data_IF_444437402477
#
_entry.id   IF_444437402477
#
_cell.length_a   1.000
_cell.length_b   1.000
_cell.length_c   1.000
_cell.angle_alpha   90.00
_cell.angle_beta   90.00
_cell.angle_gamma   90.00
#
_symmetry.space_group_name_H-M   'P 1'
#
loop_
_entity.id
_entity.type
_entity.pdbx_description
1 polymer ?
#
# COMPACT_ATOMS: atom_id res chain seq x y z
N UNK A 1 18.84 9.89 -3.57
CA UNK A 1 17.34 9.75 -3.52
C UNK A 1 17.15 8.55 -4.13
N UNK A 2 16.56 7.34 -3.16
CA UNK A 2 16.21 5.95 -3.72
C UNK A 2 14.67 6.46 -3.97
N UNK A 3 14.51 6.17 -5.52
CA UNK A 3 13.57 6.52 -5.97
C UNK A 3 12.60 5.07 -6.00
N UNK A 4 10.92 5.76 -5.39
CA UNK A 4 9.91 4.43 -4.89
C UNK A 4 9.95 3.90 -6.55
N UNK A 5 10.12 2.13 -6.35
CA UNK A 5 10.79 1.28 -7.85
C UNK A 5 9.65 0.69 -7.82
N UNK A 6 8.41 1.22 -8.75
CA UNK A 6 7.40 0.26 -9.14
C UNK A 6 7.28 -0.44 -10.16
N UNK A 7 6.80 -1.69 -9.49
CA UNK A 7 7.21 -2.97 -10.60
C UNK A 7 6.63 -2.89 -11.99
N UNK A 8 5.30 -2.32 -12.39
CA UNK A 8 5.21 -1.67 -13.66
C UNK A 8 4.76 -0.36 -13.83
N UNK A 9 4.54 0.18 -14.76
CA UNK A 9 3.91 1.60 -15.16
C UNK A 9 2.91 1.40 -15.14
N UNK A 10 2.01 0.37 -15.33
CA UNK A 10 0.29 0.61 -14.56
C UNK A 10 0.41 0.35 -12.89
N UNK A 11 0.99 0.13 -12.31
CA UNK A 11 1.35 0.25 -10.84
C UNK A 11 1.90 1.46 -10.70
N UNK A 12 2.76 2.29 -11.14
CA UNK A 12 2.95 3.36 -10.91
C UNK A 12 1.64 4.55 -11.26
N UNK A 13 1.46 4.42 -12.05
CA UNK A 13 -0.45 5.19 -12.45
C UNK A 13 -1.62 5.03 -11.70
N UNK A 14 -1.92 3.81 -10.98
CA UNK A 14 -2.94 3.32 -10.52
C UNK A 14 -2.33 3.86 -8.58
N UNK A 15 -0.93 4.34 -8.69
CA UNK A 15 -0.61 4.62 -7.57
C UNK A 15 -0.91 6.01 -7.35
N UNK A 16 -0.62 7.12 -8.51
CA UNK A 16 -0.45 8.12 -8.73
C UNK A 16 -2.06 8.58 -8.27
N UNK A 17 -2.73 8.26 -9.29
CA UNK A 17 -4.45 7.85 -9.23
C UNK A 17 -4.84 7.77 -7.82
N UNK A 18 -4.22 7.14 -7.35
CA UNK A 18 -5.69 7.00 -5.75
C UNK A 18 -4.44 7.53 -5.16
N UNK A 19 -3.27 8.51 -4.60
CA UNK A 19 -2.56 9.28 -3.53
C UNK A 19 -2.48 10.65 -3.92
N UNK A 20 -3.50 11.07 -5.81
CA UNK A 20 -3.73 12.38 -6.08
C UNK A 20 -5.30 12.41 -5.43
N UNK A 21 -5.94 11.65 -5.08
CA UNK A 21 -7.07 11.90 -4.13
C UNK A 21 -7.27 12.74 -2.75
N UNK A 22 -5.89 12.55 -2.31
CA UNK A 22 -5.47 13.03 -0.49
C UNK A 22 -6.05 14.61 -1.17
N UNK A 23 -7.00 15.32 -0.22
CA UNK A 23 -7.00 16.49 0.47
C UNK A 23 -5.89 17.47 0.90
N UNK A 24 -5.22 16.45 1.59
CA UNK A 24 -4.06 17.20 1.97
C UNK A 24 -2.85 16.20 2.48
N UNK A 25 -1.89 15.38 0.94
CA UNK A 25 -1.16 14.48 1.39
C UNK A 25 0.05 14.96 2.38
N UNK A 26 0.15 16.10 2.76
CA UNK A 26 1.31 16.21 3.68
C UNK A 26 1.18 15.70 4.94
N UNK A 27 -0.57 15.56 6.07
CA UNK A 27 -1.20 15.28 6.89
C UNK A 27 -0.97 13.83 6.56
N UNK A 28 -0.48 12.96 6.09
CA UNK A 28 -0.50 11.60 5.64
C UNK A 28 0.88 10.91 6.07
N UNK A 29 0.95 9.62 6.94
CA UNK A 29 2.25 9.58 7.33
C UNK A 29 2.80 8.02 5.69
N UNK A 30 3.41 7.64 5.97
CA UNK A 30 4.66 6.76 5.20
C UNK A 30 4.04 5.55 5.40
N UNK A 31 3.20 5.11 6.44
CA UNK A 31 2.71 3.83 6.61
C UNK A 31 1.05 3.99 5.75
N UNK A 32 0.98 5.11 5.68
CA UNK A 32 -0.65 5.19 4.33
C UNK A 32 0.04 4.88 3.15
N UNK A 33 1.08 5.39 2.76
CA UNK A 33 1.52 5.13 1.28
C UNK A 33 2.04 4.16 1.25
N UNK A 34 2.91 3.59 2.14
CA UNK A 34 3.51 2.40 2.23
C UNK A 34 2.33 1.04 1.91
N UNK A 35 0.83 0.94 2.66
CA UNK A 35 -0.23 0.20 2.25
C UNK A 35 -0.84 0.62 1.11
N UNK A 36 -0.65 1.75 0.48
CA UNK A 36 -1.46 2.48 -0.74
C UNK A 36 -0.44 2.01 -1.72
N UNK A 37 0.87 1.55 -1.70
CA UNK A 37 1.74 1.00 -2.65
C UNK A 37 1.09 -0.95 -2.79
N UNK A 38 1.02 -1.30 -2.01
CA UNK A 38 0.49 -2.70 -2.16
C UNK A 38 -1.11 -3.03 -2.40
N UNK A 39 -1.85 -2.05 -2.01
CA UNK A 39 -2.90 -1.44 -2.82
C UNK A 39 -2.61 -1.29 -4.42
N UNK A 40 -2.11 -0.52 -4.53
CA UNK A 40 -1.97 -0.22 -6.33
C UNK A 40 -1.32 -1.23 -6.75
N UNK A 41 -0.25 -1.81 -6.43
CA UNK A 41 0.29 -2.84 -7.42
C UNK A 41 -0.24 -4.45 -7.20
N UNK A 42 -1.73 -4.47 -6.62
CA UNK A 42 -2.69 -5.83 -6.83
C UNK A 42 -4.17 -5.34 -6.92
N UNK A 43 -4.24 -5.89 -7.86
CA UNK A 43 -5.96 -5.06 -8.58
C UNK A 43 -6.64 -6.13 -7.34
N UNK A 44 -6.69 -7.34 -7.24
CA UNK A 44 -7.58 -8.11 -6.43
C UNK A 44 -7.90 -7.35 -4.70
N UNK A 45 -6.23 -7.40 -4.23
CA UNK A 45 -6.17 -6.55 -3.05
C UNK A 45 -7.00 -5.28 -3.00
N UNK A 46 -6.87 -4.36 -4.41
CA UNK A 46 -7.25 -3.33 -4.43
C UNK A 46 -8.71 -2.97 -3.99
N UNK A 47 -9.21 -4.28 -5.06
CA UNK A 47 -10.91 -4.08 -5.21
C UNK A 47 -11.42 -4.35 -3.82
N UNK A 48 -10.66 -5.38 -3.05
CA UNK A 48 -11.07 -5.36 -1.54
C UNK A 48 -11.08 -4.61 -0.51
N UNK A 49 -10.54 -3.85 -0.76
CA UNK A 49 -9.96 -2.74 0.08
C UNK A 49 -10.34 -1.32 0.01
N UNK A 50 -10.46 -0.90 -1.16
CA UNK A 50 -10.73 0.32 -2.03
C UNK A 50 -12.58 0.81 -1.37
N UNK A 51 -13.67 -0.06 -0.66
CA UNK A 51 -14.33 -0.03 -0.08
C UNK A 51 -14.17 0.07 1.63
N UNK A 52 -13.04 -0.09 2.23
CA UNK A 52 -13.07 0.43 3.79
C UNK A 52 -11.91 2.01 3.47
N UNK A 53 -11.45 2.30 3.11
CA UNK A 53 -10.89 3.79 2.10
C UNK A 53 -11.33 4.76 2.18
N UNK A 54 -10.68 5.68 2.97
CA UNK A 54 -11.38 7.50 3.04
C UNK A 54 -10.18 7.83 2.28
N UNK A 55 -10.46 8.23 0.46
CA UNK A 55 -8.93 8.44 0.01
C UNK A 55 -8.73 10.06 -0.04
N UNK A 56 -9.58 10.62 0.24
CA UNK A 56 -9.65 12.29 0.27
C UNK A 56 -8.56 12.03 1.65
N UNK A 57 -8.85 11.88 3.04
CA UNK A 57 -8.90 11.46 4.33
C UNK A 57 -7.17 11.37 4.32
N UNK A 58 -6.81 10.14 3.40
CA UNK A 58 -5.71 9.07 3.90
C UNK A 58 -6.11 8.53 4.76
N UNK A 59 -7.26 7.53 5.31
CA UNK A 59 -7.71 6.70 6.27
C UNK A 59 -7.98 5.67 5.79
N UNK A 60 -7.85 4.25 6.18
CA UNK A 60 -8.31 2.89 5.70
C UNK A 60 -8.95 2.32 7.02
N UNK A 61 -9.81 1.91 7.29
CA UNK A 61 -10.93 1.28 8.19
C UNK A 61 -10.30 -0.40 8.29
N UNK A 62 -9.57 -0.73 9.33
CA UNK A 62 -8.89 -2.30 8.88
C UNK A 62 -9.70 -2.76 10.33
N UNK A 63 -10.40 -2.56 11.10
CA UNK A 63 -11.16 -2.61 12.04
C UNK A 63 -12.13 -4.16 11.92
N UNK A 64 -12.79 -4.31 10.22
CA UNK A 64 -13.82 -5.52 10.23
C UNK A 64 -13.21 -6.20 8.69
N UNK A 65 -12.31 -5.84 8.03
CA UNK A 65 -11.63 -5.83 6.64
C UNK A 65 -11.48 -7.52 6.84
N UNK A 66 -10.94 -8.10 7.96
CA UNK A 66 -10.79 -9.42 8.08
C UNK A 66 -12.13 -10.48 7.78
N UNK A 67 -13.02 -9.63 8.84
CA UNK A 67 -14.10 -10.63 9.13
C UNK A 67 -15.36 -10.74 7.86
N UNK A 68 -15.54 -9.10 7.51
CA UNK A 68 -16.46 -8.91 6.58
C UNK A 68 -15.96 -9.89 5.06
N UNK A 69 -14.99 -10.37 4.77
CA UNK A 69 -14.49 -11.16 3.61
C UNK A 69 -13.58 -12.36 3.73
N UNK A 70 -14.12 -13.13 2.41
CA UNK A 70 -13.21 -14.51 2.05
C UNK A 70 -11.92 -13.87 1.45
N UNK A 71 -10.73 -14.57 1.37
CA UNK A 71 -10.11 -14.46 0.75
C UNK A 71 -9.57 -15.64 0.08
N UNK A 72 -8.97 -15.57 -0.93
CA UNK A 72 -7.67 -16.56 -1.03
C UNK A 72 -6.33 -16.62 -0.81
N UNK A 73 -5.70 -17.63 -0.19
CA UNK A 73 -4.61 -17.74 0.70
C UNK A 73 -3.62 -16.38 0.64
N UNK A 74 -3.37 -15.88 -0.78
CA UNK A 74 -2.28 -14.84 -1.29
C UNK A 74 -2.73 -13.59 -1.12
N UNK A 75 -3.80 -13.04 -1.25
CA UNK A 75 -4.64 -12.14 -1.01
C UNK A 75 -4.63 -11.77 0.44
N UNK A 76 -5.08 -12.83 1.07
CA UNK A 76 -5.00 -12.78 2.49
C UNK A 76 -3.88 -12.31 2.82
N UNK A 77 -2.43 -12.93 3.15
CA UNK A 77 -1.06 -12.65 3.35
C UNK A 77 -1.27 -10.81 2.69
N UNK A 78 -1.79 -10.45 1.79
CA UNK A 78 -1.28 -9.11 0.85
C UNK A 78 -2.02 -8.19 1.95
N UNK A 79 -3.30 -8.61 2.25
CA UNK A 79 -4.25 -7.79 2.88
C UNK A 79 -3.65 -7.61 4.26
N UNK A 80 -3.01 -8.54 4.97
CA UNK A 80 -2.30 -8.57 6.37
C UNK A 80 -1.59 -7.64 6.53
N UNK A 81 -0.54 -7.80 5.48
CA UNK A 81 0.49 -7.01 5.36
C UNK A 81 0.11 -5.33 4.84
N UNK A 82 -1.05 -4.63 4.51
CA UNK A 82 -1.46 -3.93 4.07
C UNK A 82 -1.97 -2.82 5.69
N UNK A 83 -2.37 -4.15 6.32
CA UNK A 83 -3.22 -3.98 7.41
C UNK A 83 -1.84 -3.46 8.59
N UNK A 84 -0.89 -4.55 8.05
CA UNK A 84 0.33 -4.37 9.44
C UNK A 84 1.31 -3.01 8.99
N UNK A 85 1.52 -2.98 7.83
CA UNK A 85 1.71 -1.17 7.47
C UNK A 85 1.39 -0.44 7.97
N UNK A 86 -0.58 -0.35 7.54
CA UNK A 86 -1.14 1.40 7.95
C UNK A 86 -0.68 1.46 9.30
N UNK A 87 -0.86 0.34 10.27
CA UNK A 87 -1.24 0.33 12.01
C UNK A 87 -1.02 -0.73 12.71
N UNK A 88 -0.05 -1.36 12.24
CA UNK A 88 0.55 -2.66 12.82
C UNK A 88 -0.19 -3.60 13.73
N UNK A 89 -2.02 -3.89 13.57
CA UNK A 89 -3.20 -4.17 14.01
C UNK A 89 -2.89 -5.68 13.68
N UNK A 90 -2.43 -6.41 12.20
CA UNK A 90 -1.92 -7.64 11.74
C UNK A 90 -0.39 -7.85 11.76
N UNK A 91 -0.43 -9.05 11.85
CA UNK A 91 1.14 -9.41 11.95
C UNK A 91 1.17 -10.65 10.64
N UNK A 92 2.23 -10.56 9.78
CA UNK A 92 2.54 -10.81 8.98
C UNK A 92 4.46 -11.92 9.14
N UNK A 93 3.85 -13.49 9.22
CA UNK A 93 4.98 -13.82 9.48
C UNK A 93 6.40 -13.77 7.68
N UNK A 94 7.51 -14.04 8.18
CA UNK A 94 8.23 -14.13 7.37
C UNK A 94 8.11 -15.53 6.60
N UNK A 95 7.46 -16.86 7.16
CA UNK A 95 7.36 -18.03 6.55
C UNK A 95 5.84 -17.72 4.99
N UNK A 96 5.16 -16.37 6.01
CA UNK A 96 4.00 -16.35 4.72
C UNK A 96 4.33 -15.69 3.97
N UNK A 97 5.23 -14.61 3.54
CA UNK A 97 5.50 -13.73 2.89
C UNK A 97 6.35 -14.86 1.36
N UNK A 98 7.23 -15.05 2.42
CA UNK A 98 7.70 -16.52 1.14
C UNK A 98 7.00 -17.37 0.30
N UNK A 99 5.89 -17.87 0.83
CA UNK A 99 4.84 -18.60 -0.42
C UNK A 99 3.87 -17.54 -1.27
N UNK A 100 4.42 -16.17 -0.97
CA UNK A 100 3.92 -15.63 -2.36
C UNK A 100 4.07 -16.25 -3.63
N UNK A 101 3.53 -15.82 -4.84
CA UNK A 101 4.10 -15.69 -6.34
C UNK A 101 5.33 -14.37 -5.83
N UNK A 102 5.98 -14.55 -6.96
CA UNK A 102 7.10 -14.04 -7.59
C UNK A 102 6.75 -12.48 -7.15
N UNK A 103 5.62 -11.88 -7.84
CA UNK A 103 5.38 -10.37 -8.10
C UNK A 103 4.56 -9.86 -7.22
N UNK A 104 4.11 -10.70 -6.26
CA UNK A 104 3.07 -10.45 -5.03
C UNK A 104 4.39 -10.13 -3.95
N UNK A 105 5.57 -11.20 -4.07
CA UNK A 105 6.54 -11.19 -3.34
C UNK A 105 7.15 -9.31 -3.11
N UNK A 106 8.07 -9.54 -4.23
CA UNK A 106 8.75 -8.58 -4.96
C UNK A 106 7.40 -7.26 -4.52
N UNK A 107 5.96 -7.34 -4.37
CA UNK A 107 5.62 -6.57 -4.31
C UNK A 107 5.65 -5.59 -2.57
N UNK A 108 5.47 -6.97 -1.88
CA UNK A 108 5.61 -6.91 -0.55
C UNK A 108 6.79 -6.37 0.20
N UNK A 109 7.74 -6.59 -0.08
CA UNK A 109 9.50 -6.36 -0.12
C UNK A 109 9.41 -4.69 -0.37
N UNK A 110 9.29 -4.18 -1.34
CA UNK A 110 9.73 -2.95 -1.66
C UNK A 110 8.51 -2.16 -0.62
N UNK A 111 7.23 -2.43 -0.31
CA UNK A 111 6.07 -2.26 0.77
C UNK A 111 7.18 -2.06 2.01
N UNK A 112 7.32 -2.89 2.24
CA UNK A 112 8.39 -3.17 3.85
C UNK A 112 9.39 -2.06 3.88
N UNK A 113 10.03 -2.23 2.89
CA UNK A 113 11.36 -1.17 2.68
C UNK A 113 10.97 0.35 2.79
N UNK A 114 9.73 0.82 1.91
CA UNK A 114 9.04 1.84 2.35
C UNK A 114 8.46 2.39 3.20
N UNK A 115 7.89 1.61 4.47
CA UNK A 115 7.50 1.72 5.61
C UNK A 115 8.82 1.56 6.66
N UNK A 116 9.78 1.53 6.28
CA UNK A 116 11.26 1.37 7.33
C UNK A 116 12.06 2.09 6.87
N UNK A 117 11.78 2.56 5.89
CA UNK A 117 13.02 3.74 5.55
C UNK A 117 12.51 5.38 6.24
N UNK A 118 13.33 5.86 6.90
CA UNK A 118 13.27 7.23 7.60
C UNK A 118 13.57 8.32 6.25
N UNK A 119 13.31 7.97 5.55
CA UNK A 119 13.85 9.17 4.22
C UNK A 119 12.47 9.85 3.68
N UNK A 120 11.36 9.12 4.39
CA UNK A 120 9.79 9.85 3.51
C UNK A 120 9.43 10.84 4.63
N UNK A 121 10.14 11.51 5.77
CA UNK A 121 9.21 12.82 6.09
C UNK A 121 9.37 13.90 4.70
N UNK A 122 9.62 13.42 3.83
CA UNK A 122 10.12 14.68 2.84
C UNK A 122 8.85 14.14 1.86
N UNK A 123 8.26 13.31 1.66
CA UNK A 123 7.40 12.76 0.23
C UNK A 123 6.73 14.02 -0.48
N UNK A 124 7.51 15.00 -1.78
CA UNK A 124 7.08 15.89 -2.67
C UNK A 124 6.59 14.92 -3.48
N UNK A 125 5.07 15.26 -3.82
CA UNK A 125 4.33 14.26 -4.79
C UNK A 125 4.23 15.42 -5.75
N UNK A 126 4.70 14.72 -7.12
CA UNK A 126 5.44 15.92 -8.24
C UNK A 126 3.69 16.49 -8.82
N UNK A 127 3.63 17.38 -8.73
CA UNK A 127 2.87 18.38 -9.56
C UNK A 127 2.67 18.47 -10.89
N UNK A 128 1.70 18.69 -11.54
CA UNK A 128 1.91 18.49 -13.31
C UNK A 128 2.95 19.81 -13.69
N UNK A 129 3.64 20.97 -13.02
CA UNK A 129 4.32 22.34 -13.00
C UNK A 129 6.32 21.55 -13.58
N UNK A 130 6.37 20.79 -14.11
CA UNK A 130 7.18 20.65 -14.83
C UNK A 130 7.62 20.70 -16.65
N UNK A 131 7.30 21.72 -17.14
CA UNK A 131 7.90 21.73 -18.39
C UNK A 131 8.87 21.74 -18.73
#
# INVERSE_FOLDING_TARGET
MNNLEFLTTEHYDVFKQLAQRLSNPGDVKKEYFSALYVIAGNERVRNLLLPYMDLEQGKISTATIIDDNTFEKQDFILVKLVIHLYNNKEWVLPTELITLPEPDYQLAMQAITLCRDQQFDEVVIPSDQET
#
